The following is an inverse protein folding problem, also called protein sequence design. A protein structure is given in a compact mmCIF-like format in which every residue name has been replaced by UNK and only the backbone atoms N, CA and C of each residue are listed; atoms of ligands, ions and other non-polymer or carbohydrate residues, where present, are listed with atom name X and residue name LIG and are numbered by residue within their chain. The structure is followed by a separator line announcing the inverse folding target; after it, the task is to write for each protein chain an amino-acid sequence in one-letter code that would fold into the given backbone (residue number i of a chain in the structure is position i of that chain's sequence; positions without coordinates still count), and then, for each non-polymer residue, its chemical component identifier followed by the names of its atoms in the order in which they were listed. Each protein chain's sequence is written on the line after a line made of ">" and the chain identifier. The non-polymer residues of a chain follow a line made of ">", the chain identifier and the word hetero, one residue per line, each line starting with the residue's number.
data_IF_235862263288
#
_entry.id   IF_235862263288
#
_cell.length_a   1.000
_cell.length_b   1.000
_cell.length_c   1.000
_cell.angle_alpha   90.00
_cell.angle_beta   90.00
_cell.angle_gamma   90.00
#
_symmetry.space_group_name_H-M   'P 1'
#
loop_
_entity.id
_entity.type
_entity.pdbx_description
1 polymer ?
#
# COMPACT_ATOMS: atom_id res chain seq x y z
N UNK A 1 57.27 -10.56 -22.27
CA UNK A 1 56.06 -10.18 -23.20
C UNK A 1 54.31 -10.30 -22.24
N UNK A 2 54.49 -11.02 -21.13
CA UNK A 2 53.22 -11.36 -20.66
C UNK A 2 52.96 -10.61 -19.43
N UNK A 3 54.35 -9.87 -18.80
CA UNK A 3 54.00 -8.92 -17.40
C UNK A 3 53.84 -7.49 -18.10
N UNK A 4 53.92 -7.29 -19.49
CA UNK A 4 53.81 -5.85 -20.15
C UNK A 4 52.15 -6.07 -20.45
N UNK A 5 52.21 -6.70 -20.93
CA UNK A 5 50.62 -7.27 -21.73
C UNK A 5 49.30 -6.84 -20.44
N UNK A 6 50.02 -7.26 -19.13
CA UNK A 6 48.92 -7.21 -18.09
C UNK A 6 48.84 -6.03 -17.57
N UNK A 7 49.95 -5.03 -17.70
CA UNK A 7 50.14 -4.18 -17.37
C UNK A 7 49.43 -3.04 -18.13
N UNK A 8 49.16 -3.37 -19.85
CA UNK A 8 48.24 -2.24 -20.50
C UNK A 8 47.19 -2.82 -20.28
N UNK A 9 46.26 -3.86 -20.12
CA UNK A 9 44.88 -4.19 -19.51
C UNK A 9 44.74 -3.52 -18.59
N UNK A 10 45.40 -3.42 -17.42
CA UNK A 10 45.44 -2.66 -15.78
C UNK A 10 45.23 -0.85 -16.20
N UNK A 11 46.09 -0.63 -17.20
CA UNK A 11 46.09 0.93 -17.41
C UNK A 11 44.96 1.07 -18.51
N UNK A 12 44.37 0.45 -19.05
CA UNK A 12 43.04 0.40 -20.07
C UNK A 12 41.74 0.55 -19.18
N UNK A 13 41.57 -0.16 -17.95
CA UNK A 13 40.99 -0.81 -17.23
C UNK A 13 40.43 0.62 -16.31
N UNK A 14 41.84 1.59 -15.89
CA UNK A 14 41.42 2.86 -15.81
C UNK A 14 41.33 4.09 -16.13
N UNK A 15 41.13 3.71 -17.26
CA UNK A 15 41.37 5.31 -18.04
C UNK A 15 39.60 5.08 -18.71
N UNK A 16 39.07 4.10 -18.21
CA UNK A 16 37.56 3.85 -18.74
C UNK A 16 36.59 5.47 -17.56
N UNK A 17 35.90 5.88 -18.19
CA UNK A 17 35.16 6.80 -16.73
C UNK A 17 33.92 5.90 -16.44
N UNK A 18 34.12 6.19 -15.36
CA UNK A 18 33.35 5.41 -14.35
C UNK A 18 31.27 5.41 -14.97
N UNK A 19 31.43 4.65 -15.80
CA UNK A 19 29.63 5.37 -15.67
C UNK A 19 29.11 4.73 -14.79
N UNK A 20 28.24 6.11 -13.80
CA UNK A 20 27.31 6.41 -13.34
C UNK A 20 26.08 6.12 -13.79
N UNK A 21 25.32 5.05 -13.74
CA UNK A 21 24.15 4.75 -13.67
C UNK A 21 23.15 5.70 -12.92
N UNK A 22 22.46 6.88 -12.90
CA UNK A 22 21.07 7.30 -11.79
C UNK A 22 20.40 6.45 -11.12
N UNK A 23 20.69 6.34 -10.25
CA UNK A 23 20.04 5.53 -8.95
C UNK A 23 18.88 5.56 -9.50
N UNK A 24 18.40 4.81 -10.35
CA UNK A 24 16.50 5.01 -10.61
C UNK A 24 15.66 4.81 -9.62
N UNK A 25 14.86 5.51 -9.40
CA UNK A 25 13.43 5.50 -8.15
C UNK A 25 12.73 4.43 -8.38
N UNK A 26 13.35 2.86 -7.78
CA UNK A 26 12.22 2.01 -7.12
C UNK A 26 11.10 2.55 -7.19
N UNK A 27 10.15 2.27 -8.20
CA UNK A 27 8.47 2.74 -7.68
C UNK A 27 8.35 1.74 -7.61
N UNK A 28 7.20 1.36 -6.51
CA UNK A 28 6.51 0.42 -5.90
C UNK A 28 5.02 0.73 -6.11
N UNK A 29 4.04 0.54 -6.41
CA UNK A 29 2.77 0.62 -7.00
C UNK A 29 2.02 0.25 -6.20
N UNK A 30 1.07 0.68 -5.29
CA UNK A 30 0.05 -0.19 -4.19
C UNK A 30 -1.00 -0.20 -5.47
N UNK A 31 -1.97 -1.38 -6.12
CA UNK A 31 -3.15 -1.21 -6.33
C UNK A 31 -4.16 -2.04 -6.81
N UNK A 32 -5.29 -1.92 -7.02
CA UNK A 32 -6.34 -3.62 -7.16
C UNK A 32 -7.09 -2.98 -8.01
N UNK A 33 -7.81 -3.66 -8.69
CA UNK A 33 -8.75 -3.50 -9.94
C UNK A 33 -9.75 -2.64 -9.78
N UNK A 34 -10.30 -2.91 -8.44
CA UNK A 34 -10.98 -1.41 -8.15
C UNK A 34 -10.74 -0.96 -6.59
N UNK A 35 -11.00 0.30 -6.16
CA UNK A 35 -11.19 1.17 -4.92
C UNK A 35 -11.10 0.62 -4.19
N UNK A 36 -11.62 -0.83 -3.73
CA UNK A 36 -12.03 -1.63 -2.93
C UNK A 36 -11.27 -2.75 -2.88
N UNK A 37 -10.63 -2.97 -3.84
CA UNK A 37 -9.03 -4.08 -3.72
C UNK A 37 -8.06 -3.19 -3.55
N UNK A 38 -8.13 -1.60 -3.81
CA UNK A 38 -6.66 -1.03 -3.75
C UNK A 38 -6.81 -0.64 -2.32
N UNK A 39 -7.66 -0.22 -1.56
CA UNK A 39 -8.01 -0.19 -0.34
C UNK A 39 -7.49 -1.61 0.55
N UNK A 40 -7.89 -2.67 0.30
CA UNK A 40 -7.13 -3.69 0.58
C UNK A 40 -5.62 -4.48 0.48
N UNK A 41 -5.34 -3.60 -0.66
CA UNK A 41 -3.39 -3.64 -0.68
C UNK A 41 -2.70 -2.65 0.17
N UNK A 42 -3.62 -1.44 -0.06
CA UNK A 42 -2.86 -0.62 1.15
C UNK A 42 -2.53 -1.25 2.32
N UNK A 43 -3.83 -2.21 2.86
CA UNK A 43 -4.28 -2.68 4.13
C UNK A 43 -3.41 -3.72 3.96
N UNK A 44 -2.88 -4.42 3.44
CA UNK A 44 -2.02 -5.52 3.59
C UNK A 44 -0.57 -4.97 3.13
N UNK A 45 -0.18 -3.57 3.10
CA UNK A 45 1.06 -2.85 2.69
C UNK A 45 1.46 -2.59 4.39
N UNK A 46 0.39 -2.21 5.04
CA UNK A 46 0.75 -1.45 6.28
C UNK A 46 0.78 -1.96 7.46
N UNK A 47 -0.39 -3.24 7.25
CA UNK A 47 -0.66 -3.80 8.34
C UNK A 47 -0.77 -5.74 8.02
N UNK A 48 0.14 -6.18 8.94
CA UNK A 48 0.07 -7.96 9.10
C UNK A 48 -1.23 -8.27 9.77
N UNK A 49 -1.87 -7.24 10.88
CA UNK A 49 -2.42 -7.77 11.64
C UNK A 49 -3.47 -6.29 12.39
N UNK A 50 -4.50 -6.53 12.71
CA UNK A 50 -5.12 -4.83 13.52
C UNK A 50 -6.29 -5.17 14.23
N UNK A 51 -6.79 -4.89 15.24
CA UNK A 51 -7.10 -5.41 16.31
C UNK A 51 -9.18 -4.30 15.77
N UNK A 52 -8.50 -3.14 15.38
CA UNK A 52 -9.56 -2.45 14.72
C UNK A 52 -9.04 -2.20 13.31
N UNK A 53 -10.87 -1.87 12.25
CA UNK A 53 -10.81 -1.46 11.19
C UNK A 53 -11.05 -0.39 11.00
N UNK A 54 -11.47 0.47 10.15
CA UNK A 54 -12.28 1.75 10.03
C UNK A 54 -13.10 1.36 8.70
N UNK A 55 -14.26 1.46 8.30
CA UNK A 55 -15.32 1.00 7.06
C UNK A 55 -15.87 2.21 6.90
N UNK A 56 -15.75 2.44 5.66
CA UNK A 56 -16.34 3.74 4.70
C UNK A 56 -17.14 2.96 3.63
N UNK A 57 -17.91 3.52 3.35
CA UNK A 57 -19.00 3.87 1.76
C UNK A 57 -17.49 4.07 0.92
N UNK A 58 -17.75 2.93 -0.19
CA UNK A 58 -16.77 3.12 -1.43
C UNK A 58 -17.42 3.80 -2.23
N UNK A 59 -18.59 4.17 -2.31
CA UNK A 59 -19.55 5.48 -3.24
C UNK A 59 -19.03 6.76 -3.43
N UNK A 60 -18.62 7.36 -2.20
CA UNK A 60 -18.07 8.33 -2.16
C UNK A 60 -16.85 8.69 -1.10
N UNK A 61 -16.26 9.97 -1.15
CA UNK A 61 -14.77 9.76 -0.31
C UNK A 61 -14.57 10.63 1.00
N UNK A 62 -16.05 11.66 1.04
CA UNK A 62 -15.65 12.50 2.26
C UNK A 62 -15.76 11.86 3.89
N UNK A 63 -16.14 10.63 4.00
CA UNK A 63 -16.09 9.90 5.91
C UNK A 63 -14.65 9.41 5.65
N UNK A 64 -14.10 8.83 4.93
CA UNK A 64 -12.96 8.28 4.42
C UNK A 64 -11.77 9.11 4.80
N UNK A 65 -11.74 10.48 3.79
CA UNK A 65 -10.84 11.39 3.97
C UNK A 65 -10.64 11.94 5.67
N UNK A 66 -11.99 12.23 6.19
CA UNK A 66 -12.26 13.08 7.38
C UNK A 66 -11.87 11.92 9.03
N UNK A 67 -11.92 10.84 8.68
CA UNK A 67 -11.77 9.72 9.64
C UNK A 67 -9.90 9.49 9.23
N UNK A 68 -9.63 10.04 8.52
CA UNK A 68 -7.96 9.15 8.31
C UNK A 68 -7.36 9.83 9.33
N UNK A 69 -6.90 10.51 9.98
CA UNK A 69 -6.40 10.68 11.12
C UNK A 69 -6.96 9.93 12.69
N UNK A 70 -8.31 9.98 12.11
CA UNK A 70 -8.80 9.06 13.41
C UNK A 70 -8.00 7.12 13.18
N UNK A 71 -8.23 6.90 12.01
CA UNK A 71 -7.25 5.87 11.72
C UNK A 71 -5.74 5.66 11.94
N UNK A 72 -5.05 6.32 11.33
CA UNK A 72 -4.02 6.71 12.06
C UNK A 72 -3.38 6.64 13.02
N UNK A 73 -4.34 7.61 14.20
CA UNK A 73 -4.30 7.47 15.53
C UNK A 73 -4.24 5.82 15.96
N UNK A 74 -5.11 5.41 15.96
CA UNK A 74 -5.56 3.68 16.01
C UNK A 74 -4.25 3.19 15.29
N UNK A 75 -3.81 3.27 14.20
CA UNK A 75 -2.81 2.40 13.96
C UNK A 75 -3.63 1.42 13.31
N UNK A 76 -4.62 1.74 12.19
CA UNK A 76 -5.85 1.10 11.96
C UNK A 76 -6.36 1.12 10.28
N UNK A 77 -5.84 0.47 9.45
CA UNK A 77 -6.26 0.41 8.10
C UNK A 77 -7.94 1.05 7.63
N UNK A 78 -8.00 2.02 6.68
CA UNK A 78 -9.55 2.19 6.12
C UNK A 78 -9.83 1.36 5.44
N UNK A 79 -10.88 0.72 5.40
CA UNK A 79 -11.85 -0.24 4.44
C UNK A 79 -12.94 0.61 3.58
N UNK A 80 -13.01 0.33 2.29
CA UNK A 80 -13.95 0.17 1.64
C UNK A 80 -15.03 -0.91 1.60
N UNK A 81 -16.60 -0.40 1.56
CA UNK A 81 -18.13 -1.12 1.40
C UNK A 81 -18.32 -0.40 0.47
N UNK A 82 -19.42 -1.32 -0.57
CA UNK A 82 -21.02 -1.05 -0.88
C UNK A 82 -21.77 0.03 0.13
N UNK A 83 -22.32 0.45 -0.30
CA UNK A 83 -23.82 1.09 0.73
C UNK A 83 -24.60 0.26 1.88
N UNK A 84 -25.16 -0.58 0.59
CA UNK A 84 -26.25 -1.69 1.00
C UNK A 84 -25.81 -3.01 1.30
N UNK A 85 -24.48 -3.39 1.26
CA UNK A 85 -24.07 -4.43 1.81
C UNK A 85 -21.92 -4.49 1.69
N UNK A 86 -21.76 -5.27 2.95
CA UNK A 86 -20.63 -5.64 2.57
C UNK A 86 -19.81 -6.04 1.97
N UNK A 87 -19.01 -4.78 1.35
CA UNK A 87 -17.96 -5.51 0.11
C UNK A 87 -16.97 -6.88 0.59
N UNK A 88 -16.74 -7.97 -0.27
CA UNK A 88 -16.43 -9.50 -0.22
C UNK A 88 -15.08 -9.08 0.08
N UNK A 89 -14.20 -8.01 -0.60
CA UNK A 89 -12.72 -7.46 -0.44
C UNK A 89 -12.51 -7.25 0.84
N UNK A 90 -13.29 -6.20 1.43
CA UNK A 90 -13.33 -5.54 2.80
C UNK A 90 -13.41 -7.04 3.42
N UNK A 91 -14.51 -7.80 3.33
CA UNK A 91 -14.63 -9.08 4.44
C UNK A 91 -13.71 -9.49 4.73
N UNK A 92 -13.02 -10.28 3.54
CA UNK A 92 -11.86 -11.13 3.47
C UNK A 92 -10.63 -10.28 4.30
N UNK A 93 -10.50 -8.61 4.25
CA UNK A 93 -9.43 -7.97 4.95
C UNK A 93 -9.72 -8.23 6.14
N UNK A 94 -10.89 -8.10 6.48
CA UNK A 94 -11.04 -8.07 8.07
C UNK A 94 -10.66 -8.77 8.70
N UNK A 95 -11.32 -10.13 7.88
CA UNK A 95 -10.81 -11.56 8.70
C UNK A 95 -9.30 -11.51 8.41
N UNK A 96 -8.67 -11.35 7.41
CA UNK A 96 -6.87 -11.50 7.39
C UNK A 96 -6.46 -11.00 8.33
N UNK A 97 -6.95 -9.55 8.73
CA UNK A 97 -6.12 -9.26 9.65
C UNK A 97 -6.91 -9.31 11.03
N UNK A 98 -7.59 -10.44 10.93
CA UNK A 98 -8.26 -10.93 12.60
C UNK A 98 -8.95 -9.73 13.84
N UNK A 99 -9.24 -8.59 12.96
CA UNK A 99 -10.64 -7.60 13.17
C UNK A 99 -11.47 -8.08 14.29
N UNK A 100 -11.23 -7.55 15.84
CA UNK A 100 -12.37 -7.68 16.73
C UNK A 100 -13.42 -6.24 16.88
N UNK A 101 -12.57 -5.41 16.24
CA UNK A 101 -13.63 -4.52 15.90
C UNK A 101 -13.84 -3.95 14.99
N UNK A 102 -14.81 -3.27 14.14
CA UNK A 102 -14.83 -2.97 12.70
C UNK A 102 -16.03 -1.08 13.58
N UNK A 103 -15.43 0.13 12.91
CA UNK A 103 -15.59 1.57 13.17
C UNK A 103 -16.35 1.86 12.06
N UNK A 104 -17.39 1.90 11.63
CA UNK A 104 -18.10 2.61 10.52
C UNK A 104 -17.87 4.08 10.28
N UNK A 105 -17.42 4.51 9.66
CA UNK A 105 -17.11 5.80 8.82
C UNK A 105 -18.87 6.54 8.10
N UNK A 106 -19.58 7.26 8.69
CA UNK A 106 -20.80 8.04 8.10
C UNK A 106 -21.53 7.30 8.77
N UNK A 107 -23.09 8.01 8.13
CA UNK A 107 -24.12 7.44 8.72
C UNK A 107 -24.98 6.65 8.15
N UNK A 108 -26.14 6.20 8.26
CA UNK A 108 -26.83 4.87 7.26
C UNK A 108 -27.15 5.08 5.85
N UNK A 109 -26.80 6.78 5.91
CA UNK A 109 -27.15 6.64 4.19
C UNK A 109 -25.58 6.31 3.10
N UNK A 110 -24.67 6.41 4.01
CA UNK A 110 -23.37 6.00 3.87
C UNK A 110 -23.26 4.46 4.10
N UNK A 111 -23.40 4.14 4.75
CA UNK A 111 -23.50 2.85 5.36
C UNK A 111 -24.47 1.71 5.69
N UNK A 112 -25.62 1.46 5.37
CA UNK A 112 -26.69 0.61 5.68
C UNK A 112 -26.44 -0.17 6.45
N UNK A 113 -27.35 -0.44 7.60
CA UNK A 113 -27.72 -1.57 8.91
C UNK A 113 -27.79 -2.72 8.23
#
# INVERSE_FOLDING_TARGET
>A
MKKIMAAVVLMVLLILPAVTFASGITVNRIWGDTRYETAVEISKSGWTSSSTVYLATGENYADALAGAPLAYHHNAPILLTNTNSLNQAAKGEIIRLNASKVVILGGPVAVAP
#
